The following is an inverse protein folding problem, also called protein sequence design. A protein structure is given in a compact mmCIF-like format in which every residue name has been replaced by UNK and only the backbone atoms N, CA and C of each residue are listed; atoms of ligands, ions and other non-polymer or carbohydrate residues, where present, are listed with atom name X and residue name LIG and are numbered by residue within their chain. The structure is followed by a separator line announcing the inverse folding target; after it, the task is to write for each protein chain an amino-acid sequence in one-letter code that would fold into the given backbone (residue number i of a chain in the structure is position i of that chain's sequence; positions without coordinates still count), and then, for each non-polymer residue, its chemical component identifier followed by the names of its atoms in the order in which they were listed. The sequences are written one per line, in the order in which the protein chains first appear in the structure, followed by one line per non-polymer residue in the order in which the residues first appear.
data_IF_259837475333
#
_entry.id   IF_259837475333
#
_cell.length_a   1.000
_cell.length_b   1.000
_cell.length_c   1.000
_cell.angle_alpha   90.00
_cell.angle_beta   90.00
_cell.angle_gamma   90.00
#
_symmetry.space_group_name_H-M   'P 1'
#
loop_
_entity.id
_entity.type
_entity.pdbx_description
1 polymer ?
#
# COMPACT_ATOMS: atom_id res chain seq x y z
N UNK A 1 -9.35 -4.18 -19.27
CA UNK A 1 -8.63 -3.58 -17.85
C UNK A 1 -8.59 -4.53 -16.47
N UNK A 2 -10.11 -4.59 -16.07
CA UNK A 2 -9.74 -5.59 -14.64
C UNK A 2 -9.09 -6.65 -14.73
N UNK A 3 -9.05 -7.68 -15.70
CA UNK A 3 -8.68 -8.65 -15.81
C UNK A 3 -7.13 -9.06 -15.74
N UNK A 4 -6.84 -7.91 -16.84
CA UNK A 4 -5.31 -7.88 -16.54
C UNK A 4 -4.09 -7.72 -15.51
N UNK A 5 -5.27 -6.19 -14.74
CA UNK A 5 -4.77 -6.43 -13.10
C UNK A 5 -4.88 -7.33 -12.58
N UNK A 6 -5.89 -8.46 -12.20
CA UNK A 6 -5.95 -9.29 -11.34
C UNK A 6 -4.80 -10.56 -11.66
N UNK A 7 -4.64 -10.88 -12.96
CA UNK A 7 -3.21 -11.38 -13.28
C UNK A 7 -2.27 -10.94 -12.63
N UNK A 8 -1.56 -9.68 -12.93
CA UNK A 8 -0.59 -9.09 -12.80
C UNK A 8 -0.13 -9.52 -10.95
N UNK A 9 -1.59 -9.05 -9.98
CA UNK A 9 -2.09 -8.63 -8.91
C UNK A 9 -1.47 -10.37 -7.91
N UNK A 10 -1.72 -11.29 -9.01
CA UNK A 10 -2.22 -12.88 -8.55
C UNK A 10 -0.65 -13.72 -8.85
N UNK A 11 -0.04 -13.06 -9.74
CA UNK A 11 2.03 -13.00 -10.13
C UNK A 11 2.66 -12.78 -9.04
N UNK A 12 2.12 -11.06 -8.71
CA UNK A 12 2.89 -10.46 -7.54
C UNK A 12 2.94 -11.24 -5.62
N UNK A 13 1.67 -11.61 -5.62
CA UNK A 13 1.02 -12.36 -4.86
C UNK A 13 2.19 -14.12 -4.35
N UNK A 14 1.85 -14.76 -6.03
CA UNK A 14 2.97 -16.19 -5.88
C UNK A 14 4.12 -15.79 -5.76
N UNK A 15 4.81 -14.79 -6.28
CA UNK A 15 6.04 -14.84 -5.85
C UNK A 15 6.60 -13.45 -4.35
N UNK A 16 5.97 -13.50 -3.85
CA UNK A 16 5.98 -12.69 -2.37
C UNK A 16 6.16 -11.02 -2.48
N UNK A 17 6.27 -10.60 -3.46
CA UNK A 17 6.26 -9.32 -3.79
C UNK A 17 5.29 -8.19 -3.26
N UNK A 18 3.60 -9.18 -2.92
CA UNK A 18 2.95 -8.65 -2.08
C UNK A 18 1.90 -9.82 -1.48
N UNK A 19 1.94 -9.15 -0.13
CA UNK A 19 1.66 -10.18 1.14
C UNK A 19 1.35 -9.54 1.82
N UNK A 20 1.42 -9.99 3.28
CA UNK A 20 1.49 -9.61 4.96
C UNK A 20 2.92 -8.42 4.57
N UNK A 21 2.40 -7.61 5.83
CA UNK A 21 3.22 -6.47 5.90
C UNK A 21 4.72 -7.49 6.72
N UNK A 22 5.98 -6.82 6.73
CA UNK A 22 7.38 -7.21 6.91
C UNK A 22 7.85 -7.01 8.43
N UNK A 23 6.85 -6.06 8.39
CA UNK A 23 7.06 -6.12 10.17
C UNK A 23 6.37 -6.54 11.07
N UNK A 24 6.80 -6.21 13.04
CA UNK A 24 5.80 -7.27 13.36
C UNK A 24 5.20 -6.39 14.97
N UNK A 25 5.56 -4.77 14.65
CA UNK A 25 5.61 -4.07 15.58
C UNK A 25 4.08 -3.53 15.71
N UNK A 26 2.98 -4.47 14.53
CA UNK A 26 1.26 -3.63 14.63
C UNK A 26 1.15 -2.74 14.19
N UNK A 27 2.11 -1.86 13.54
CA UNK A 27 1.65 -1.22 12.72
C UNK A 27 0.90 -1.15 11.46
N UNK A 28 -0.44 -0.42 10.99
CA UNK A 28 -1.49 -0.94 10.27
C UNK A 28 -0.81 -0.40 8.82
N UNK A 29 -1.30 -1.72 7.85
CA UNK A 29 -0.54 -1.49 6.58
C UNK A 29 -1.83 -0.42 5.64
N UNK A 30 -1.00 0.54 5.28
CA UNK A 30 -1.89 1.71 4.63
C UNK A 30 -1.71 1.75 2.94
N UNK A 31 -0.84 0.68 2.96
CA UNK A 31 -0.72 -0.01 0.80
C UNK A 31 -2.43 0.36 0.38
N UNK A 32 -2.79 1.44 -0.40
CA UNK A 32 -3.72 1.35 -1.16
C UNK A 32 -4.94 2.52 -0.63
N UNK A 33 -4.00 2.98 0.57
CA UNK A 33 -5.28 3.88 0.92
C UNK A 33 -4.86 5.51 0.67
N UNK A 34 -5.89 6.01 0.61
CA UNK A 34 -5.06 7.94 0.09
C UNK A 34 -4.34 8.64 1.28
N UNK A 35 -3.49 9.08 1.19
CA UNK A 35 -2.42 9.60 1.91
C UNK A 35 -3.40 10.74 3.18
N UNK A 36 -4.65 11.58 2.54
CA UNK A 36 -5.09 12.11 3.42
C UNK A 36 -6.33 11.32 4.49
N UNK A 37 -5.65 10.11 4.22
CA UNK A 37 -7.24 8.62 5.23
C UNK A 37 -5.99 7.98 5.65
N UNK A 38 -4.61 8.70 5.85
CA UNK A 38 -3.41 8.23 6.59
C UNK A 38 -2.96 8.95 7.94
N UNK A 39 -2.14 8.47 8.85
CA UNK A 39 -1.58 9.61 10.44
C UNK A 39 -0.46 9.97 9.04
N UNK A 40 -0.16 9.59 7.93
CA UNK A 40 0.82 10.77 6.86
C UNK A 40 0.44 12.09 6.20
N UNK A 41 -1.24 12.33 6.55
CA UNK A 41 -1.64 13.38 5.90
C UNK A 41 -0.72 14.70 6.51
N UNK A 42 -0.65 15.06 7.44
CA UNK A 42 0.05 16.09 7.79
C UNK A 42 1.17 16.37 7.20
N UNK A 43 1.93 15.95 7.31
CA UNK A 43 3.62 15.05 6.62
C UNK A 43 3.79 15.77 5.40
N UNK A 44 2.43 14.69 4.73
CA UNK A 44 2.22 15.04 3.32
C UNK A 44 2.36 16.08 2.84
N UNK A 45 1.00 17.34 3.44
CA UNK A 45 0.81 18.54 3.45
C UNK A 45 1.98 19.64 3.53
N UNK A 46 2.82 19.35 4.42
CA UNK A 46 3.96 19.99 4.70
C UNK A 46 4.47 20.17 3.77
N UNK A 47 5.03 19.16 2.51
CA UNK A 47 5.71 19.06 1.36
C UNK A 47 5.61 19.73 0.24
N UNK A 48 4.39 20.37 0.22
CA UNK A 48 4.15 20.98 -0.76
C UNK A 48 3.73 22.57 -0.66
N UNK A 49 4.73 23.12 0.59
CA UNK A 49 5.53 24.69 1.04
C UNK A 49 6.35 25.11 -0.16
#
# INVERSE_FOLDING_TARGET
MKTARAGVNKAKVALGERGDVWWTDGAEDFNRRQVKNTPYAQWYESLNN
#
